data_IF_208744910861
#
_entry.id   IF_208744910861
#
_cell.length_a   1.000
_cell.length_b   1.000
_cell.length_c   1.000
_cell.angle_alpha   90.00
_cell.angle_beta   90.00
_cell.angle_gamma   90.00
#
_symmetry.space_group_name_H-M   'P 1'
#
loop_
_entity.id
_entity.type
_entity.pdbx_description
1 polymer ?
#
# COMPACT_ATOMS: atom_id res chain seq x y z
N UNK A 1 40.73 -31.17 -19.79
CA UNK A 1 39.53 -30.94 -20.17
C UNK A 1 38.97 -30.61 -21.70
N UNK A 2 38.20 -31.78 -21.61
CA UNK A 2 38.01 -31.23 -23.11
C UNK A 2 37.19 -30.57 -23.46
N UNK A 3 37.10 -29.74 -24.78
CA UNK A 3 36.28 -28.49 -25.47
C UNK A 3 34.56 -28.62 -25.35
N UNK A 4 33.85 -29.64 -25.27
CA UNK A 4 33.06 -30.20 -24.84
C UNK A 4 32.62 -29.77 -23.36
N UNK A 5 33.59 -30.34 -22.59
CA UNK A 5 33.44 -30.25 -21.04
C UNK A 5 33.40 -28.44 -20.74
N UNK A 6 34.42 -27.90 -21.32
CA UNK A 6 34.26 -26.50 -21.70
C UNK A 6 33.10 -25.46 -22.20
N UNK A 7 32.44 -26.49 -22.95
CA UNK A 7 30.81 -25.32 -23.80
C UNK A 7 30.25 -25.53 -22.60
N UNK A 8 30.12 -27.08 -21.65
CA UNK A 8 29.21 -27.35 -20.76
C UNK A 8 29.00 -26.51 -19.88
N UNK A 9 30.50 -26.38 -19.12
CA UNK A 9 30.51 -25.18 -17.90
C UNK A 9 30.02 -23.87 -18.40
N UNK A 10 30.54 -23.54 -19.47
CA UNK A 10 30.44 -22.31 -19.87
C UNK A 10 28.25 -22.00 -19.90
N UNK A 11 28.04 -22.92 -20.67
CA UNK A 11 26.82 -23.00 -20.71
C UNK A 11 26.00 -23.05 -19.46
N UNK A 12 26.45 -23.31 -18.71
CA UNK A 12 25.69 -23.22 -17.14
C UNK A 12 25.96 -22.27 -16.16
N UNK A 13 27.55 -21.62 -16.16
CA UNK A 13 27.79 -20.27 -16.12
C UNK A 13 26.57 -19.41 -16.30
N UNK A 14 26.76 -19.24 -17.80
CA UNK A 14 25.60 -18.33 -18.92
C UNK A 14 23.88 -18.20 -18.05
N UNK A 15 23.46 -19.64 -17.94
CA UNK A 15 22.24 -19.52 -17.50
C UNK A 15 22.27 -19.38 -15.91
N UNK A 16 23.06 -19.35 -15.25
CA UNK A 16 23.22 -19.21 -13.62
C UNK A 16 23.57 -17.50 -13.81
N UNK A 17 23.77 -17.13 -14.45
CA UNK A 17 23.83 -15.82 -14.62
C UNK A 17 22.72 -15.08 -15.52
N UNK A 18 21.76 -15.49 -16.16
CA UNK A 18 20.86 -14.76 -16.65
C UNK A 18 19.47 -15.77 -15.91
N UNK A 19 19.52 -16.29 -14.51
CA UNK A 19 18.48 -16.32 -13.46
C UNK A 19 18.96 -15.62 -12.71
N UNK A 20 19.98 -15.24 -12.09
CA UNK A 20 20.63 -14.11 -10.82
C UNK A 20 20.08 -13.26 -11.98
N UNK A 21 20.43 -12.39 -12.99
CA UNK A 21 20.21 -11.23 -13.45
C UNK A 21 18.48 -10.95 -13.06
N UNK A 22 18.23 -11.89 -13.62
CA UNK A 22 16.19 -12.42 -13.59
C UNK A 22 15.53 -11.86 -12.00
N UNK A 23 15.91 -12.92 -11.30
CA UNK A 23 16.07 -12.57 -9.76
C UNK A 23 16.00 -11.35 -9.38
N UNK A 24 17.48 -11.01 -9.80
CA UNK A 24 17.87 -9.21 -9.03
C UNK A 24 16.69 -8.38 -10.06
N UNK A 25 16.26 -8.38 -11.14
CA UNK A 25 15.29 -7.75 -11.52
C UNK A 25 14.03 -8.35 -11.03
N UNK A 26 13.35 -9.26 -10.95
CA UNK A 26 12.02 -9.24 -10.13
C UNK A 26 11.89 -8.88 -8.72
N UNK A 27 13.06 -9.07 -8.08
CA UNK A 27 12.97 -8.13 -6.62
C UNK A 27 13.37 -6.64 -6.41
N UNK A 28 13.77 -6.12 -7.71
CA UNK A 28 13.69 -4.52 -7.75
C UNK A 28 12.43 -3.99 -8.24
N UNK A 29 11.64 -4.90 -8.50
CA UNK A 29 10.12 -5.03 -9.40
C UNK A 29 9.21 -4.98 -8.07
N UNK A 30 9.43 -5.76 -7.28
CA UNK A 30 8.82 -5.99 -5.77
C UNK A 30 9.54 -5.09 -4.92
N UNK A 31 10.42 -4.90 -4.46
CA UNK A 31 11.12 -3.81 -3.73
C UNK A 31 10.37 -2.26 -3.79
N UNK A 32 10.29 -2.08 -5.33
CA UNK A 32 9.53 -1.01 -5.90
C UNK A 32 7.90 -0.78 -5.60
N UNK A 33 7.31 -2.06 -5.56
CA UNK A 33 6.03 -2.35 -5.89
C UNK A 33 5.76 -1.97 -4.16
N UNK A 34 6.08 -2.67 -3.34
CA UNK A 34 5.77 -2.37 -1.44
C UNK A 34 5.99 -1.25 -1.32
N UNK A 35 6.90 -0.14 -1.87
CA UNK A 35 7.68 0.67 -1.61
C UNK A 35 6.72 1.62 -2.21
N UNK A 36 6.24 1.83 -3.10
CA UNK A 36 4.82 2.43 -3.76
C UNK A 36 3.72 2.27 -2.95
N UNK A 37 3.25 1.18 -2.65
CA UNK A 37 2.49 0.32 -1.88
C UNK A 37 2.07 1.23 -0.51
N UNK A 38 3.32 1.06 0.77
CA UNK A 38 3.20 1.85 1.96
C UNK A 38 3.30 3.20 1.72
N UNK A 39 3.88 3.99 0.66
CA UNK A 39 4.08 5.17 0.33
C UNK A 39 2.09 5.54 0.39
N UNK A 40 1.68 4.80 -0.49
CA UNK A 40 0.19 5.30 -0.72
C UNK A 40 -0.63 5.28 0.68
N UNK A 41 -0.32 4.01 1.45
CA UNK A 41 -0.60 4.34 2.87
C UNK A 41 -0.22 4.83 3.60
N UNK A 42 0.75 5.68 3.51
CA UNK A 42 1.17 7.40 4.70
C UNK A 42 -0.31 7.88 4.57
N UNK A 43 -0.54 8.23 5.60
CA UNK A 43 -1.13 8.77 6.75
C UNK A 43 -2.83 8.69 6.30
N UNK A 44 -3.10 7.73 5.80
CA UNK A 44 -4.07 6.82 6.15
C UNK A 44 -4.77 5.80 6.87
N UNK A 45 -6.05 5.77 7.47
CA UNK A 45 -6.55 4.78 8.56
C UNK A 45 -6.77 3.09 7.71
N UNK A 46 -5.93 2.29 8.17
CA UNK A 46 -5.40 0.78 7.40
C UNK A 46 -6.25 0.26 8.28
N UNK A 47 -6.86 -0.81 7.52
CA UNK A 47 -8.12 -1.65 7.77
C UNK A 47 -7.76 -2.97 6.85
N UNK A 48 -7.10 -4.01 8.23
CA UNK A 48 -6.97 -4.76 6.88
C UNK A 48 -7.58 -6.63 7.57
N UNK A 49 -8.64 -7.00 6.42
CA UNK A 49 -9.49 -8.34 6.86
C UNK A 49 -8.28 -9.70 7.43
N UNK A 50 -9.54 -10.42 8.36
CA UNK A 50 -8.71 -11.39 8.91
C UNK A 50 -8.38 -12.47 7.85
N UNK A 51 -8.83 -12.65 6.74
CA UNK A 51 -8.52 -13.47 5.29
C UNK A 51 -7.17 -13.13 4.78
N UNK A 52 -6.94 -11.92 5.09
CA UNK A 52 -5.57 -11.61 4.61
C UNK A 52 -4.16 -12.16 5.90
N UNK A 53 -4.36 -12.06 7.19
CA UNK A 53 -4.13 -12.34 8.50
C UNK A 53 -3.96 -14.00 8.39
N UNK A 54 -4.59 -14.39 8.06
CA UNK A 54 -4.95 -16.01 8.09
C UNK A 54 -4.69 -16.93 6.21
N UNK A 55 -4.04 -15.35 5.51
CA UNK A 55 -3.67 -16.31 4.42
C UNK A 55 -2.08 -17.25 4.55
N UNK A 56 -2.37 -18.13 3.24
CA UNK A 56 -1.41 -18.99 3.94
C UNK A 56 -0.04 -18.32 3.37
N UNK A 57 1.20 -18.98 4.24
CA UNK A 57 1.99 -18.55 4.27
C UNK A 57 3.22 -18.36 2.99
N UNK A 58 3.43 -17.01 2.28
CA UNK A 58 3.89 -17.48 1.12
C UNK A 58 4.45 -15.86 0.89
N UNK A 59 5.35 -16.15 -0.04
CA UNK A 59 6.61 -14.86 -0.03
C UNK A 59 5.91 -13.40 -0.18
N UNK A 60 4.82 -13.16 -1.00
CA UNK A 60 4.53 -12.04 -0.49
C UNK A 60 3.52 -11.84 0.81
N UNK A 61 2.95 -12.58 1.11
CA UNK A 61 2.34 -12.05 2.40
C UNK A 61 3.00 -11.90 3.74
N UNK A 62 4.27 -12.45 3.62
CA UNK A 62 5.55 -12.62 4.61
C UNK A 62 6.46 -10.76 4.37
N UNK A 63 6.52 -11.15 3.05
CA UNK A 63 7.51 -9.70 3.01
C UNK A 63 6.35 -8.30 3.08
N UNK A 64 4.92 -8.76 3.17
CA UNK A 64 3.92 -7.85 3.08
C UNK A 64 4.07 -7.08 4.65
N UNK A 65 3.75 -8.26 5.79
CA UNK A 65 3.90 -7.96 6.97
C UNK A 65 5.41 -7.20 7.62
N UNK A 66 6.60 -7.96 6.75
CA UNK A 66 7.78 -7.68 7.03
C UNK A 66 8.52 -6.26 6.85
N UNK A 67 7.55 -6.09 5.79
CA UNK A 67 8.47 -4.82 4.89
C UNK A 67 7.24 -3.59 5.25
N UNK A 68 6.39 -3.98 6.01
CA UNK A 68 5.39 -3.00 6.61
C UNK A 68 6.09 -2.56 8.06
N UNK A 69 7.14 -3.20 8.79
CA UNK A 69 7.46 -2.98 10.36
C UNK A 69 8.61 -1.63 9.76
N UNK A 70 9.08 -1.14 8.52
CA UNK A 70 10.12 -0.48 8.43
C UNK A 70 8.94 1.25 8.18
N UNK A 71 7.71 1.24 8.17
CA UNK A 71 7.00 2.71 7.60
C UNK A 71 6.37 2.61 9.33
N UNK A 72 6.78 3.79 10.14
CA UNK A 72 6.41 4.43 11.31
C UNK A 72 5.46 4.83 11.49
N UNK A 73 4.18 5.79 10.32
CA UNK A 73 3.46 6.26 10.20
C UNK A 73 2.40 5.78 9.66
N UNK A 74 2.32 4.26 9.76
CA UNK A 74 1.62 3.94 9.27
C UNK A 74 0.69 2.84 10.39
N UNK A 75 -0.47 2.31 11.02
CA UNK A 75 -1.09 1.80 11.68
C UNK A 75 -2.02 1.09 11.51
N UNK A 76 -1.98 0.29 11.56
CA UNK A 76 -3.40 -1.04 11.29
C UNK A 76 -4.15 -0.91 12.53
N UNK A 77 -5.98 -0.52 11.94
CA UNK A 77 -6.69 -0.53 12.94
C UNK A 77 -7.55 -2.06 12.58
N UNK A 78 -7.86 -2.41 13.86
CA UNK A 78 -8.44 -4.32 14.10
C UNK A 78 -9.55 -3.86 15.18
N UNK A 79 -10.78 -3.93 14.55
CA UNK A 79 -11.61 -4.35 16.09
C UNK A 79 -11.12 -5.66 17.06
N UNK A 80 -11.81 -5.43 18.09
CA UNK A 80 -11.89 -6.74 18.73
C UNK A 80 -12.50 -7.93 18.33
N UNK A 81 -13.41 -7.62 17.40
CA UNK A 81 -14.44 -8.76 17.22
C UNK A 81 -13.36 -9.71 15.96
N UNK A 82 -12.69 -8.80 15.21
CA UNK A 82 -12.01 -9.62 13.93
C UNK A 82 -10.60 -10.71 14.74
N UNK A 83 -10.25 -10.09 16.06
CA UNK A 83 -9.45 -10.78 16.57
C UNK A 83 -9.93 -11.95 17.37
N UNK A 84 -11.40 -11.57 18.13
CA UNK A 84 -11.99 -13.07 18.19
C UNK A 84 -12.52 -13.77 17.26
N UNK A 85 -12.92 -13.79 16.13
CA UNK A 85 -13.02 -14.20 15.10
C UNK A 85 -11.94 -15.29 14.93
N UNK A 86 -10.67 -14.64 14.66
CA UNK A 86 -9.52 -15.41 14.43
C UNK A 86 -8.83 -16.37 15.53
N UNK A 87 -9.12 -16.07 16.70
CA UNK A 87 -9.15 -16.72 18.19
C UNK A 87 -10.03 -17.61 17.94
N UNK A 88 -11.12 -17.97 18.13
CA UNK A 88 -12.35 -18.50 17.82
C UNK A 88 -11.92 -19.52 16.96
N UNK A 89 -11.14 -19.34 15.69
CA UNK A 89 -10.88 -20.28 14.41
C UNK A 89 -9.23 -21.17 14.77
N UNK A 90 -8.46 -20.70 15.63
CA UNK A 90 -7.66 -21.36 16.47
C UNK A 90 -8.03 -22.21 17.08
N UNK A 91 -9.19 -22.28 17.62
CA UNK A 91 -9.66 -23.88 18.63
C UNK A 91 -10.55 -24.83 17.13
N UNK A 92 -10.52 -24.64 16.21
CA UNK A 92 -11.09 -25.61 15.09
C UNK A 92 -10.16 -26.21 14.19
N UNK A 93 -11.17 -26.46 13.27
CA UNK A 93 -10.34 -27.07 12.11
C UNK A 93 -9.27 -26.58 11.45
N UNK A 94 -9.46 -25.24 11.15
CA UNK A 94 -8.22 -24.24 10.64
C UNK A 94 -7.07 -23.83 11.60
N UNK A 95 -6.24 -24.74 12.16
CA UNK A 95 -5.63 -23.99 13.26
C UNK A 95 -4.33 -23.81 13.26
N UNK A 96 -3.70 -24.36 11.69
CA UNK A 96 -2.53 -23.58 11.27
C UNK A 96 -2.29 -22.11 10.88
N UNK A 97 -3.73 -21.77 10.02
CA UNK A 97 -4.07 -20.62 9.57
C UNK A 97 -4.26 -19.92 10.69
N UNK A 98 -4.80 -19.61 11.73
CA UNK A 98 -5.16 -19.22 12.71
C UNK A 98 -3.80 -18.66 13.79
N UNK A 99 -3.09 -20.16 13.93
CA UNK A 99 -1.64 -19.25 14.60
C UNK A 99 -0.54 -18.48 13.43
N UNK A 100 -0.90 -18.76 12.44
CA UNK A 100 -0.16 -17.95 11.82
C UNK A 100 -0.22 -16.57 11.91
N UNK A 101 -1.46 -16.17 11.41
CA UNK A 101 -2.30 -14.90 11.82
C UNK A 101 -1.89 -13.95 12.92
N UNK A 102 -1.63 -15.28 14.13
CA UNK A 102 -1.44 -14.37 15.92
C UNK A 102 -0.02 -14.03 15.75
N UNK A 103 0.48 -14.97 15.25
CA UNK A 103 1.82 -14.36 15.30
C UNK A 103 2.71 -13.53 14.37
N UNK A 104 1.53 -13.19 13.38
CA UNK A 104 1.61 -12.01 12.75
C UNK A 104 1.29 -10.67 13.34
N UNK A 105 0.29 -11.08 13.94
CA UNK A 105 -0.45 -9.93 14.79
C UNK A 105 0.12 -9.26 16.04
N UNK A 106 1.05 -10.53 17.06
CA UNK A 106 1.84 -10.27 18.01
C UNK A 106 3.20 -9.52 17.72
N UNK A 107 3.32 -9.80 16.20
CA UNK A 107 4.81 -9.08 16.03
C UNK A 107 4.83 -7.45 15.76
N UNK A 108 3.33 -7.78 15.19
CA UNK A 108 2.98 -5.97 14.89
C UNK A 108 2.69 -4.68 16.38
N UNK A 109 1.99 -6.19 17.33
CA UNK A 109 1.59 -5.54 18.64
C UNK A 109 2.80 -4.87 19.50
N UNK A 110 4.28 -6.08 19.59
CA UNK A 110 5.51 -5.82 19.87
C UNK A 110 6.09 -4.14 19.31
N UNK A 111 6.08 -4.39 17.60
CA UNK A 111 6.47 -2.95 16.89
C UNK A 111 5.50 -1.92 17.37
N UNK A 112 3.91 -1.54 17.87
CA UNK A 112 3.38 -0.96 17.64
C UNK A 112 2.72 -0.56 16.76
N UNK A 113 2.53 -1.61 15.45
CA UNK A 113 2.00 -1.46 14.27
C UNK A 113 0.44 -1.79 14.29
N UNK A 114 0.07 -2.31 15.21
CA UNK A 114 -1.51 -2.22 14.94
C UNK A 114 -1.72 -1.75 16.55
N UNK A 115 -3.16 -1.24 16.16
CA UNK A 115 -4.27 -0.89 17.34
C UNK A 115 -5.32 -1.63 17.58
N UNK A 116 -5.81 -2.75 18.59
CA UNK A 116 -6.72 -3.60 19.00
C UNK A 116 -7.42 -2.55 19.44
N UNK A 117 -9.02 -2.57 19.07
CA UNK A 117 -9.79 -1.12 19.18
C UNK A 117 -10.45 -2.42 20.58
N UNK A 118 -10.96 -1.69 21.23
CA UNK A 118 -11.66 -2.23 22.51
C UNK A 118 -11.61 -3.69 22.77
N UNK A 119 -10.40 -3.87 22.78
CA UNK A 119 -10.31 -5.44 23.21
C UNK A 119 -10.39 -6.03 24.15
N UNK A 120 -12.08 -6.95 24.72
CA UNK A 120 -12.57 -7.20 25.53
C UNK A 120 -11.78 -8.48 26.55
N UNK A 121 -11.90 -8.50 27.31
CA UNK A 121 -11.45 -9.86 28.59
C UNK A 121 -12.17 -10.76 27.91
N UNK A 122 -13.31 -10.88 27.75
CA UNK A 122 -13.85 -11.63 27.49
C UNK A 122 -14.35 -12.60 26.19
N UNK A 123 -14.07 -13.32 26.13
CA UNK A 123 -14.07 -14.16 24.55
C UNK A 123 -15.78 -14.41 24.12
N UNK A 124 -16.03 -13.82 23.05
CA UNK A 124 -17.64 -14.08 22.30
C UNK A 124 -17.48 -14.93 21.63
N UNK A 125 -18.39 -15.69 21.66
CA UNK A 125 -18.22 -17.46 20.47
C UNK A 125 -18.67 -16.55 19.42
N UNK A 126 -19.55 -15.75 18.87
CA UNK A 126 -20.09 -14.99 17.72
C UNK A 126 -19.78 -13.98 17.72
N UNK A 127 -18.74 -13.64 17.69
CA UNK A 127 -17.77 -12.39 17.36
C UNK A 127 -17.93 -12.23 15.70
N UNK A 128 -18.40 -11.25 14.84
CA UNK A 128 -18.50 -10.78 13.66
C UNK A 128 -18.39 -9.41 13.47
N UNK A 129 -16.93 -9.51 12.23
CA UNK A 129 -16.20 -8.51 12.14
C UNK A 129 -16.88 -7.45 11.48
N UNK A 130 -17.11 -8.01 10.55
CA UNK A 130 -17.91 -7.12 9.17
C UNK A 130 -18.45 -5.64 9.31
N UNK A 131 -19.50 -5.90 10.10
CA UNK A 131 -20.70 -4.63 10.30
C UNK A 131 -19.99 -3.88 11.75
N UNK A 132 -18.51 -4.24 12.14
CA UNK A 132 -17.85 -3.45 13.04
C UNK A 132 -16.78 -2.90 11.61
N UNK A 133 -16.62 -3.17 11.05
CA UNK A 133 -15.65 -2.58 9.53
C UNK A 133 -16.71 -1.84 9.23
N UNK A 134 -17.48 -1.84 8.46
CA UNK A 134 -18.47 -1.19 7.73
C UNK A 134 -18.37 0.27 9.15
N UNK A 135 -19.32 -0.22 10.24
CA UNK A 135 -19.05 0.93 10.85
C UNK A 135 -18.10 1.92 11.40
N UNK A 136 -16.89 1.27 11.48
CA UNK A 136 -15.47 1.90 12.03
C UNK A 136 -15.01 2.94 10.44
N UNK A 137 -15.12 2.45 9.19
CA UNK A 137 -14.86 2.80 8.04
C UNK A 137 -15.80 3.93 7.94
N UNK A 138 -17.02 3.87 7.87
CA UNK A 138 -17.94 5.20 7.07
C UNK A 138 -17.70 6.27 9.06
N UNK A 139 -17.83 6.11 10.12
CA UNK A 139 -17.20 6.83 10.97
C UNK A 139 -15.86 7.49 10.72
N UNK A 140 -14.61 6.77 9.98
CA UNK A 140 -13.46 7.34 9.78
C UNK A 140 -13.87 8.71 8.69
N UNK A 141 -14.81 7.54 7.33
CA UNK A 141 -14.92 8.45 6.58
C UNK A 141 -15.73 10.42 6.65
N UNK A 142 -16.89 9.79 7.55
CA UNK A 142 -17.58 11.12 8.32
C UNK A 142 -16.34 12.01 8.62
N UNK A 143 -15.28 11.52 9.91
CA UNK A 143 -14.36 12.71 10.18
C UNK A 143 -13.55 13.40 9.15
N UNK A 144 -13.77 12.73 8.21
CA UNK A 144 -12.54 13.25 6.52
C UNK A 144 -11.36 12.30 7.00
N UNK A 145 -11.23 11.64 7.36
CA UNK A 145 -10.38 10.44 7.15
C UNK A 145 -10.17 9.93 5.54
N UNK A 146 -9.29 9.52 5.42
CA UNK A 146 -8.46 8.88 3.95
C UNK A 146 -8.58 7.53 4.77
N UNK A 147 -8.91 6.92 4.04
CA UNK A 147 -9.41 5.29 4.58
C UNK A 147 -8.44 3.89 3.33
N UNK A 148 -8.07 3.35 3.70
CA UNK A 148 -7.33 2.08 3.05
C UNK A 148 -7.83 0.70 3.51
N UNK A 149 -8.59 0.01 3.01
CA UNK A 149 -8.87 -0.95 3.50
C UNK A 149 -8.56 -2.54 2.31
N UNK A 150 -7.81 -3.22 3.60
CA UNK A 150 -7.95 -4.50 2.01
C UNK A 150 -8.48 -5.86 3.14
N UNK A 151 -9.25 -6.53 1.95
CA UNK A 151 -10.19 -7.49 1.88
C UNK A 151 -10.28 -8.04 0.17
N UNK A 152 -10.19 -9.88 0.71
CA UNK A 152 -10.77 -10.40 -0.51
C UNK A 152 -12.32 -10.61 -0.48
N UNK A 153 -13.26 -10.36 0.50
CA UNK A 153 -14.93 -10.46 0.48
C UNK A 153 -15.20 -9.63 -0.68
N UNK A 154 -16.24 -10.36 -1.73
CA UNK A 154 -16.47 -9.50 -2.22
C UNK A 154 -18.01 -8.93 -1.90
N UNK A 155 -18.65 -10.02 -1.07
CA UNK A 155 -19.80 -9.07 -0.71
C UNK A 155 -19.82 -8.01 0.96
N UNK A 156 -18.36 -8.06 1.40
CA UNK A 156 -17.99 -6.80 2.15
C UNK A 156 -17.81 -5.57 1.45
N UNK A 157 -16.94 -5.26 0.13
CA UNK A 157 -16.68 -4.93 -0.41
C UNK A 157 -18.35 -4.06 -0.94
N UNK A 158 -19.17 -4.74 -1.62
CA UNK A 158 -20.44 -4.51 -1.90
C UNK A 158 -21.26 -3.32 -1.12
N UNK A 159 -21.41 -4.35 0.24
CA UNK A 159 -22.09 -3.86 1.16
C UNK A 159 -21.68 -2.14 1.45
N UNK A 160 -20.04 -2.19 1.85
CA UNK A 160 -19.31 -0.99 1.90
C UNK A 160 -19.57 0.19 1.15
N UNK A 161 -19.48 -0.20 0.15
CA UNK A 161 -20.02 0.30 -1.24
C UNK A 161 -21.31 1.33 -1.72
N UNK A 162 -22.41 0.13 -0.80
CA UNK A 162 -23.78 1.13 -0.71
C UNK A 162 -23.69 1.62 0.35
N UNK A 163 -23.25 1.28 1.29
CA UNK A 163 -23.45 2.38 2.31
C UNK A 163 -23.03 3.77 2.33
N UNK A 164 -21.57 3.89 1.87
CA UNK A 164 -21.04 4.66 1.42
C UNK A 164 -21.60 6.00 0.69
N UNK A 165 -22.31 5.55 -0.15
CA UNK A 165 -23.32 5.95 -1.38
C UNK A 165 -24.77 5.98 -0.64
N UNK A 166 -25.12 5.59 0.29
CA UNK A 166 -26.43 5.78 1.01
C UNK A 166 -26.09 7.25 2.13
N UNK A 167 -24.66 6.92 2.63
CA UNK A 167 -24.78 8.02 3.87
C UNK A 167 -24.26 9.29 2.65
N UNK A 168 -23.85 9.53 1.46
CA UNK A 168 -23.60 10.55 0.67
C UNK A 168 -21.78 11.08 1.11
N UNK A 169 -21.02 10.25 1.09
CA UNK A 169 -19.21 10.43 1.69
C UNK A 169 -18.58 10.14 0.40
N UNK A 170 -17.69 10.84 0.39
CA UNK A 170 -16.62 10.97 -0.67
C UNK A 170 -15.88 9.68 -0.92
N UNK A 171 -16.39 8.93 -2.14
CA UNK A 171 -16.28 7.91 -2.36
C UNK A 171 -14.19 7.99 -2.52
N UNK A 172 -13.92 8.85 -2.92
CA UNK A 172 -12.48 8.97 -2.99
C UNK A 172 -11.40 8.91 -1.90
N UNK A 173 -12.35 9.23 -0.81
CA UNK A 173 -11.26 8.63 0.58
C UNK A 173 -11.35 7.19 1.05
N UNK A 174 -11.85 6.75 0.17
CA UNK A 174 -11.94 5.25 0.55
C UNK A 174 -11.13 4.04 -1.25
N UNK A 175 -9.99 3.96 -0.38
CA UNK A 175 -9.40 2.75 -1.02
C UNK A 175 -9.99 1.20 -0.80
N UNK A 176 -10.51 0.37 -1.30
CA UNK A 176 -10.64 -0.67 -0.80
C UNK A 176 -9.37 -1.63 -2.45
N UNK A 177 -9.07 -2.76 -1.56
CA UNK A 177 -8.17 -3.16 -2.35
C UNK A 177 -7.99 -5.12 -1.64
N UNK A 178 -8.28 -5.77 -2.86
CA UNK A 178 -7.85 -7.42 -3.02
C UNK A 178 -6.11 -7.41 -2.94
N UNK A 179 -5.52 -8.03 -1.83
CA UNK A 179 -3.92 -7.90 -1.52
C UNK A 179 -3.39 -9.24 -2.72
N UNK A 180 -4.36 -9.85 -3.17
CA UNK A 180 -4.29 -10.98 -4.17
C UNK A 180 -4.03 -10.03 -5.87
N UNK A 181 -4.72 -9.37 -6.29
CA UNK A 181 -5.08 -8.64 -7.23
C UNK A 181 -3.83 -7.29 -7.00
N UNK A 182 -3.53 -6.96 -6.32
CA UNK A 182 -2.25 -5.93 -6.05
C UNK A 182 -1.70 -6.51 -6.40
N UNK A 183 -1.51 -7.72 -5.85
CA UNK A 183 0.32 -7.79 -5.89
C UNK A 183 0.77 -8.79 -7.03
N UNK A 184 -0.59 -9.62 -8.01
CA UNK A 184 -0.58 -9.83 -9.46
C UNK A 184 -0.54 -9.14 -10.16
N UNK A 185 -0.83 -7.57 -9.93
CA UNK A 185 -0.72 -6.41 -11.10
C UNK A 185 0.71 -5.58 -10.50
N UNK A 186 1.56 -5.84 -9.66
CA UNK A 186 3.05 -5.42 -8.99
C UNK A 186 3.52 -4.64 -10.30
N UNK A 187 3.92 -5.43 -11.25
CA UNK A 187 4.72 -4.74 -12.42
C UNK A 187 3.84 -3.60 -13.06
N UNK A 188 2.46 -3.74 -13.36
CA UNK A 188 1.77 -2.49 -13.85
C UNK A 188 1.78 -1.36 -13.12
N UNK A 189 1.68 -1.49 -11.83
CA UNK A 189 1.66 -0.62 -10.71
C UNK A 189 2.97 0.09 -10.81
N UNK A 190 4.31 -0.74 -10.74
CA UNK A 190 5.45 -0.08 -10.86
C UNK A 190 5.46 1.03 -12.14
N UNK A 191 5.43 0.24 -13.39
CA UNK A 191 5.64 0.88 -14.52
C UNK A 191 4.72 2.04 -14.46
N UNK A 192 3.85 2.28 -13.89
CA UNK A 192 2.11 3.81 -14.09
C UNK A 192 3.29 4.09 -12.91
N UNK A 193 3.19 4.23 -12.27
CA UNK A 193 4.13 5.18 -11.24
C UNK A 193 5.14 5.63 -11.54
N UNK A 194 6.32 4.96 -12.41
CA UNK A 194 7.53 5.13 -13.10
C UNK A 194 7.20 6.16 -14.13
N UNK A 195 6.23 6.15 -15.07
CA UNK A 195 5.83 7.09 -16.29
C UNK A 195 5.24 8.09 -15.31
N UNK A 196 4.44 8.39 -14.24
CA UNK A 196 3.66 9.64 -13.28
C UNK A 196 5.36 10.18 -13.26
N UNK A 197 6.25 9.67 -12.42
CA UNK A 197 7.36 10.61 -11.58
C UNK A 197 8.38 10.68 -13.02
N UNK A 198 8.46 10.05 -14.28
CA UNK A 198 8.73 11.34 -15.22
C UNK A 198 7.82 12.32 -15.81
N UNK A 199 7.11 12.42 -15.99
CA UNK A 199 5.96 13.19 -16.10
C UNK A 199 6.06 14.64 -15.46
N UNK A 200 6.18 14.03 -13.98
CA UNK A 200 6.39 15.07 -12.84
C UNK A 200 7.55 15.99 -13.10
N UNK A 201 8.63 14.87 -13.25
CA UNK A 201 9.98 16.09 -13.18
C UNK A 201 10.16 16.51 -14.65
N UNK A 202 9.32 16.16 -16.13
CA UNK A 202 9.53 16.92 -17.29
C UNK A 202 8.66 18.46 -16.35
N UNK A 203 7.64 18.33 -15.74
CA UNK A 203 7.20 19.31 -15.28
C UNK A 203 7.49 19.99 -14.36
N UNK A 204 8.25 19.97 -13.60
CA UNK A 204 9.15 20.73 -12.74
C UNK A 204 10.20 21.27 -13.44
N UNK A 205 10.74 20.98 -14.04
CA UNK A 205 11.92 21.38 -15.02
C UNK A 205 10.86 22.22 -16.55
N UNK A 206 9.90 22.66 -16.56
CA UNK A 206 9.43 23.47 -17.19
C UNK A 206 8.93 24.80 -16.38
N UNK A 207 8.60 24.38 -14.73
CA UNK A 207 7.91 25.60 -14.07
C UNK A 207 9.49 26.32 -13.53
N UNK A 208 10.61 25.50 -13.42
CA UNK A 208 11.60 26.23 -12.72
C UNK A 208 12.51 27.16 -14.57
N UNK A 209 12.22 26.62 -15.13
CA UNK A 209 12.68 27.12 -16.46
C UNK A 209 12.03 28.30 -16.55
N UNK A 210 10.56 28.54 -16.30
CA UNK A 210 9.73 29.90 -16.24
C UNK A 210 10.08 30.40 -15.15
N UNK A 211 10.18 29.99 -14.22
CA UNK A 211 10.73 30.86 -12.81
C UNK A 211 12.10 31.51 -13.16
N UNK A 212 13.12 31.33 -13.71
CA UNK A 212 14.03 31.50 -13.97
C UNK A 212 13.86 32.41 -15.32
N UNK A 213 12.94 32.29 -16.13
CA UNK A 213 12.60 33.77 -17.06
C UNK A 213 12.48 34.68 -16.12
N UNK A 214 11.47 34.60 -15.20
CA UNK A 214 10.77 35.39 -14.15
C UNK A 214 12.05 36.45 -14.02
N UNK A 215 12.88 35.58 -13.09
CA UNK A 215 13.92 36.35 -12.30
C UNK A 215 15.11 36.68 -13.02
N UNK A 216 15.37 36.15 -14.15
CA UNK A 216 16.74 36.71 -14.32
C UNK A 216 16.37 37.27 -16.18
N UNK A 217 15.12 37.52 -16.31
CA UNK A 217 15.43 38.05 -17.59
C UNK A 217 14.09 38.96 -18.21
N UNK A 218 13.86 40.01 -18.49
CA UNK A 218 13.00 40.82 -19.47
C UNK A 218 11.62 40.99 -18.58
N UNK A 219 10.96 40.39 -17.65
CA UNK A 219 9.34 40.54 -17.50
C UNK A 219 9.98 41.88 -16.54
N UNK A 220 10.62 41.94 -15.07
CA UNK A 220 11.01 42.86 -14.20
C UNK A 220 11.27 44.53 -15.06
N UNK A 221 12.27 43.97 -16.05
CA UNK A 221 12.57 45.29 -16.81
C UNK A 221 11.50 45.89 -17.86
N UNK A 222 10.81 44.83 -18.71
CA UNK A 222 9.74 45.21 -19.20
C UNK A 222 8.79 46.22 -18.39
N UNK A 223 8.18 45.68 -16.94
CA UNK A 223 7.33 46.15 -16.30
C UNK A 223 7.64 47.87 -16.06
N UNK A 224 9.30 47.82 -15.64
CA UNK A 224 10.10 48.82 -14.94
C UNK A 224 9.59 50.03 -16.42
N UNK A 225 9.94 49.33 -17.54
CA UNK A 225 10.00 50.36 -18.47
C UNK A 225 8.41 50.76 -19.16
N UNK A 226 7.33 50.01 -18.78
CA UNK A 226 6.10 50.49 -19.03
C UNK A 226 5.49 51.54 -18.18
N UNK A 227 6.12 51.14 -16.66
CA UNK A 227 6.04 52.08 -15.83
C UNK A 227 6.85 53.72 -15.72
N UNK A 228 7.52 53.25 -16.50
CA UNK A 228 8.46 54.58 -16.93
C UNK A 228 8.06 55.43 -17.56
N UNK A 229 7.74 54.85 -18.87
CA UNK A 229 6.61 55.35 -20.21
C UNK A 229 5.46 56.02 -19.57
N UNK A 230 4.80 55.59 -18.64
CA UNK A 230 3.93 55.76 -17.97
C UNK A 230 3.93 56.74 -17.33
N UNK A 231 5.10 57.53 -16.38
CA UNK A 231 5.34 58.30 -15.67
C UNK A 231 6.03 59.64 -16.08
N UNK A 232 6.65 59.28 -17.67
CA UNK A 232 6.87 60.11 -18.56
C UNK A 232 5.83 60.84 -19.17
N UNK A 233 4.65 60.79 -19.47
CA UNK A 233 3.31 60.92 -20.17
C UNK A 233 2.65 62.22 -19.26
#
# INVERSE_FOLDING_TARGET
MNIMQIYGLAKRAYNIKKENDQKKSENNYENEFFYILFKKLENKKVYIDSNIFMAESNEAIERFFYDFRKYDDIQIIMPSEQYQEIYNKKNKEDLKAARDAFNRIEQLVDLKKINIINLKEDMVTNAYADPIFIKMIIDDLKEGHEVCFFTEDKDLKIRLKVKIKEESLNEDNLLIHSFKTLYNNKYSIVDEERKKEIERKKERERIDKMLDIIENGTFKSRMAQKVADFITR
#
